data_IF_979175929335
#
_entry.id   IF_979175929335
#
_cell.length_a   1.000
_cell.length_b   1.000
_cell.length_c   1.000
_cell.angle_alpha   90.00
_cell.angle_beta   90.00
_cell.angle_gamma   90.00
#
_symmetry.space_group_name_H-M   'P 1'
#
loop_
_entity.id
_entity.type
_entity.pdbx_description
1 polymer ?
#
# COMPACT_ATOMS: atom_id res chain seq x y z
N UNK A 1 -10.29 -29.34 17.06
CA UNK A 1 -9.23 -28.72 16.34
C UNK A 1 -9.99 -28.03 14.86
N UNK A 2 -9.77 -26.86 15.41
CA UNK A 2 -10.86 -26.07 14.17
C UNK A 2 -10.03 -25.71 13.20
N UNK A 3 -10.28 -26.28 11.83
CA UNK A 3 -9.64 -26.14 10.79
C UNK A 3 -10.02 -24.62 10.10
N UNK A 4 -9.12 -23.83 10.69
CA UNK A 4 -9.26 -22.20 10.49
C UNK A 4 -9.48 -22.20 8.83
N UNK A 5 -10.33 -21.81 8.38
CA UNK A 5 -11.18 -21.16 7.03
C UNK A 5 -9.69 -20.86 6.44
N UNK A 6 -8.90 -20.99 5.93
CA UNK A 6 -8.14 -20.14 5.17
C UNK A 6 -8.77 -19.63 3.92
N UNK A 7 -8.37 -18.31 3.80
CA UNK A 7 -9.08 -17.77 2.25
C UNK A 7 -8.87 -18.10 1.11
N UNK A 8 -9.61 -18.53 0.19
CA UNK A 8 -8.91 -19.42 -0.70
C UNK A 8 -8.17 -18.32 -2.02
N UNK A 9 -7.25 -18.71 -2.52
CA UNK A 9 -5.83 -18.18 -3.44
C UNK A 9 -6.82 -18.00 -5.04
N UNK A 10 -7.98 -18.32 -5.24
CA UNK A 10 -8.40 -18.35 -6.25
C UNK A 10 -9.31 -16.88 -6.17
N UNK A 11 -9.98 -16.72 -5.28
CA UNK A 11 -10.77 -15.72 -4.81
C UNK A 11 -9.89 -13.87 -4.60
N UNK A 12 -8.44 -14.31 -4.27
CA UNK A 12 -7.52 -13.64 -3.91
C UNK A 12 -7.58 -12.84 -5.30
N UNK A 13 -6.87 -13.73 -6.27
CA UNK A 13 -6.36 -13.95 -7.48
C UNK A 13 -8.14 -13.16 -8.43
N UNK A 14 -9.08 -13.65 -8.52
CA UNK A 14 -10.24 -12.74 -8.47
C UNK A 14 -10.66 -11.58 -8.64
N UNK A 15 -9.93 -11.17 -7.21
CA UNK A 15 -10.07 -9.63 -6.58
C UNK A 15 -8.91 -8.64 -7.26
N UNK A 16 -7.84 -9.54 -7.63
CA UNK A 16 -6.78 -8.84 -7.92
C UNK A 16 -6.87 -8.18 -9.00
N UNK A 17 -7.56 -9.10 -10.30
CA UNK A 17 -7.82 -9.06 -11.33
C UNK A 17 -8.92 -7.92 -11.74
N UNK A 18 -10.11 -7.92 -10.74
CA UNK A 18 -10.71 -7.34 -10.65
C UNK A 18 -10.41 -5.28 -10.67
N UNK A 19 -9.73 -5.31 -9.38
CA UNK A 19 -8.99 -3.88 -9.46
C UNK A 19 -8.50 -4.08 -10.89
N UNK A 20 -7.18 -4.39 -11.05
CA UNK A 20 -6.64 -4.34 -12.49
C UNK A 20 -7.30 -4.27 -13.49
N UNK A 21 -8.61 -4.55 -13.69
CA UNK A 21 -9.40 -4.05 -14.71
C UNK A 21 -10.49 -2.51 -14.44
N UNK A 22 -10.62 -2.65 -13.24
CA UNK A 22 -10.82 -0.98 -13.70
C UNK A 22 -9.73 0.15 -13.36
N UNK A 23 -8.02 -0.39 -13.23
CA UNK A 23 -7.54 1.01 -12.70
C UNK A 23 -5.97 0.81 -14.25
N UNK A 24 -6.29 -0.67 -14.38
CA UNK A 24 -5.13 -0.71 -15.53
C UNK A 24 -4.85 0.75 -16.87
N UNK A 25 -6.13 1.11 -16.90
CA UNK A 25 -5.79 2.34 -18.29
C UNK A 25 -6.06 3.32 -17.53
N UNK A 26 -6.13 3.54 -16.21
CA UNK A 26 -6.03 4.92 -15.46
C UNK A 26 -4.30 5.50 -15.36
N UNK A 27 -4.53 6.92 -15.98
CA UNK A 27 -3.10 7.59 -16.20
C UNK A 27 -2.82 8.08 -14.71
N UNK A 28 -1.41 8.41 -14.08
CA UNK A 28 -1.05 9.00 -13.03
C UNK A 28 -1.87 10.34 -12.64
N UNK A 29 -2.18 10.96 -13.24
CA UNK A 29 -2.48 12.42 -13.58
C UNK A 29 -4.52 12.04 -13.02
N UNK A 30 -4.79 11.04 -13.24
CA UNK A 30 -6.50 10.49 -13.64
C UNK A 30 -6.20 9.95 -11.42
N UNK A 31 -5.33 9.58 -11.37
CA UNK A 31 -5.38 8.39 -9.70
C UNK A 31 -5.17 9.73 -9.13
N UNK A 32 -4.11 10.35 -9.27
CA UNK A 32 -3.96 11.24 -8.28
C UNK A 32 -5.21 12.86 -8.07
N UNK A 33 -5.52 13.08 -8.67
CA UNK A 33 -6.29 14.09 -9.01
C UNK A 33 -7.89 13.65 -8.89
N UNK A 34 -8.46 12.77 -9.04
CA UNK A 34 -9.70 11.92 -8.83
C UNK A 34 -10.14 12.05 -7.94
N UNK A 35 -11.68 12.54 -8.25
CA UNK A 35 -12.94 12.63 -6.97
C UNK A 35 -13.51 11.85 -6.37
N UNK A 36 -13.28 10.64 -7.37
CA UNK A 36 -14.13 9.25 -7.67
C UNK A 36 -13.80 8.43 -5.87
N UNK A 37 -15.09 8.15 -4.76
CA UNK A 37 -15.16 7.11 -4.32
C UNK A 37 -14.87 5.85 -4.56
N UNK A 38 -14.95 5.17 -5.70
CA UNK A 38 -14.68 4.12 -6.67
C UNK A 38 -13.14 3.66 -6.36
N UNK A 39 -12.20 4.80 -6.52
CA UNK A 39 -11.13 4.51 -6.73
C UNK A 39 -10.72 3.72 -4.96
N UNK A 40 -11.03 4.78 -3.88
CA UNK A 40 -11.00 4.26 -2.33
C UNK A 40 -11.41 3.21 -2.31
N UNK A 41 -12.72 2.87 -2.86
CA UNK A 41 -13.13 1.35 -2.48
C UNK A 41 -12.27 0.13 -3.29
N UNK A 42 -11.55 0.55 -4.17
CA UNK A 42 -10.85 -0.49 -4.39
C UNK A 42 -9.30 -0.45 -3.47
N UNK A 43 -8.93 0.75 -3.27
CA UNK A 43 -7.82 0.84 -2.37
C UNK A 43 -8.06 0.00 -1.42
N UNK A 44 -8.79 0.88 -0.71
CA UNK A 44 -9.19 -0.10 0.41
C UNK A 44 -9.84 -1.66 0.88
N UNK A 45 -9.95 -1.78 -0.44
CA UNK A 45 -10.04 -3.48 -0.87
C UNK A 45 -8.45 -3.91 -0.78
N UNK A 46 -7.81 -3.94 -1.26
CA UNK A 46 -6.58 -4.17 -1.17
C UNK A 46 -5.52 -3.90 -0.53
N UNK A 47 -5.71 -3.59 0.90
CA UNK A 47 -5.71 -3.61 2.79
C UNK A 47 -6.52 -4.48 3.22
N UNK A 48 -7.78 -4.42 2.89
CA UNK A 48 -8.20 -6.02 3.26
C UNK A 48 -7.90 -7.37 2.55
N UNK A 49 -7.27 -7.59 1.63
CA UNK A 49 -7.01 -8.69 0.93
C UNK A 49 -5.57 -8.75 1.37
N UNK A 50 -4.81 -7.51 1.76
CA UNK A 50 -2.88 -7.68 2.49
C UNK A 50 -3.32 -8.59 4.01
N UNK A 51 -4.27 -8.22 4.53
CA UNK A 51 -4.41 -8.45 6.14
C UNK A 51 -5.46 -9.80 6.36
N UNK A 52 -5.70 -10.65 5.49
CA UNK A 52 -6.12 -12.35 5.16
C UNK A 52 -4.74 -13.11 5.72
N UNK A 53 -4.95 -14.00 6.43
CA UNK A 53 -4.66 -15.16 7.29
C UNK A 53 -4.41 -15.87 6.06
N UNK A 54 -3.76 -16.01 4.92
CA UNK A 54 -3.01 -17.02 4.08
C UNK A 54 -1.68 -17.58 4.12
N UNK A 55 -1.53 -18.48 3.72
CA UNK A 55 0.21 -19.24 4.00
C UNK A 55 0.80 -18.65 2.82
N UNK A 56 1.87 -18.39 3.20
CA UNK A 56 3.01 -17.52 2.58
C UNK A 56 3.65 -18.48 0.93
N UNK A 57 3.15 -20.01 1.13
CA UNK A 57 3.27 -20.75 0.01
C UNK A 57 2.37 -20.25 -0.88
N UNK A 58 0.80 -20.57 -0.67
CA UNK A 58 -0.11 -20.40 -1.39
C UNK A 58 0.13 -19.21 -2.23
N UNK A 59 0.08 -17.90 -1.06
CA UNK A 59 0.35 -16.90 -2.35
C UNK A 59 1.41 -17.21 -3.12
N UNK A 60 2.43 -17.28 -2.94
CA UNK A 60 3.68 -17.62 -4.29
C UNK A 60 3.26 -18.34 -5.21
N UNK A 61 2.64 -19.69 -4.88
CA UNK A 61 2.80 -20.37 -6.41
C UNK A 61 1.33 -20.31 -6.53
N UNK A 62 0.08 -20.03 -6.29
CA UNK A 62 -0.67 -19.82 -6.35
C UNK A 62 -1.17 -18.59 -7.00
N UNK A 63 -0.92 -17.60 -6.38
CA UNK A 63 -1.31 -16.52 -6.79
C UNK A 63 -0.33 -15.33 -7.33
N UNK A 64 0.67 -15.36 -6.77
CA UNK A 64 1.99 -14.74 -7.86
C UNK A 64 2.02 -15.31 -8.66
N UNK A 65 2.08 -16.72 -9.15
CA UNK A 65 2.30 -17.60 -9.87
C UNK A 65 1.54 -17.62 -11.23
N UNK A 66 0.21 -17.65 -10.42
CA UNK A 66 -1.28 -17.34 -11.83
C UNK A 66 -0.80 -16.23 -12.25
N UNK A 67 -0.87 -15.10 -11.83
CA UNK A 67 -0.81 -13.36 -12.02
C UNK A 67 0.36 -13.45 -12.93
N UNK A 68 1.58 -13.97 -12.25
CA UNK A 68 2.63 -13.94 -13.44
C UNK A 68 2.52 -14.42 -15.03
N UNK A 69 1.88 -15.51 -14.58
CA UNK A 69 1.99 -16.75 -16.44
C UNK A 69 0.29 -16.07 -16.92
N UNK A 70 -0.52 -14.94 -16.79
CA UNK A 70 -1.12 -13.89 -17.17
C UNK A 70 -0.47 -12.32 -17.57
N UNK A 71 0.34 -12.32 -17.02
CA UNK A 71 1.38 -11.33 -17.61
C UNK A 71 2.15 -11.62 -18.60
N UNK A 72 2.09 -13.26 -19.29
CA UNK A 72 2.80 -13.21 -20.54
C UNK A 72 2.13 -13.27 -21.91
N UNK A 73 1.17 -13.68 -21.74
CA UNK A 73 0.02 -13.57 -22.64
C UNK A 73 -0.27 -11.96 -23.23
N UNK A 74 0.49 -11.10 -22.67
CA UNK A 74 0.16 -10.09 -23.43
C UNK A 74 1.65 -10.10 -24.22
N UNK A 75 1.73 -9.71 -25.34
CA UNK A 75 2.55 -9.76 -26.18
C UNK A 75 3.58 -9.94 -26.48
N UNK A 76 4.51 -10.82 -26.73
CA UNK A 76 6.00 -10.68 -26.88
C UNK A 76 6.62 -9.79 -27.15
N UNK A 77 7.24 -9.22 -26.21
CA UNK A 77 8.14 -7.99 -26.03
C UNK A 77 8.31 -6.73 -25.34
N UNK A 78 6.61 -6.34 -24.24
CA UNK A 78 6.63 -5.85 -23.53
C UNK A 78 7.50 -5.86 -22.42
N UNK A 79 7.90 -4.76 -21.87
CA UNK A 79 8.91 -5.12 -20.31
C UNK A 79 8.12 -5.37 -19.23
N UNK A 80 8.45 -5.99 -18.29
CA UNK A 80 7.73 -6.87 -16.80
C UNK A 80 6.98 -5.77 -16.49
N UNK A 81 7.24 -4.10 -16.70
CA UNK A 81 6.21 -3.63 -15.76
C UNK A 81 4.99 -3.43 -16.16
N UNK A 82 4.57 -4.43 -17.36
CA UNK A 82 2.88 -4.25 -17.69
C UNK A 82 2.56 -5.80 -17.25
N UNK A 83 2.85 -6.48 -16.12
CA UNK A 83 1.86 -7.46 -15.20
C UNK A 83 0.78 -7.13 -14.46
N UNK A 84 -0.21 -7.91 -14.47
CA UNK A 84 -1.25 -7.75 -13.44
C UNK A 84 -0.97 -7.25 -12.21
N UNK A 85 0.11 -7.65 -11.10
CA UNK A 85 0.59 -7.28 -10.10
C UNK A 85 1.31 -6.03 -10.31
N UNK A 86 1.83 -5.67 -11.49
CA UNK A 86 2.82 -4.15 -11.61
C UNK A 86 1.91 -3.06 -11.85
N UNK A 87 0.65 -3.64 -12.50
CA UNK A 87 -0.41 -2.57 -12.53
C UNK A 87 -1.32 -2.23 -11.02
N UNK A 88 -1.14 -2.93 -10.26
CA UNK A 88 -2.41 -3.17 -9.16
C UNK A 88 -1.24 -2.36 -8.07
N UNK A 89 0.06 -2.50 -7.81
CA UNK A 89 1.09 -2.15 -7.61
C UNK A 89 1.09 -0.58 -7.89
N UNK A 90 1.46 0.00 -9.00
CA UNK A 90 1.04 1.33 -9.48
C UNK A 90 0.24 1.42 -8.97
N UNK A 91 -0.91 1.43 -9.22
CA UNK A 91 -2.13 1.79 -8.40
C UNK A 91 -2.52 2.17 -7.16
N UNK A 92 -1.95 0.83 -6.34
CA UNK A 92 -1.62 1.02 -4.83
C UNK A 92 -0.63 2.22 -4.64
N UNK A 93 0.15 2.43 -4.85
CA UNK A 93 1.69 3.61 -5.09
C UNK A 93 0.83 4.82 -4.95
N UNK A 94 0.10 5.01 -5.68
CA UNK A 94 -0.19 6.54 -6.80
C UNK A 94 -1.69 6.62 -5.67
N UNK A 95 -2.41 6.08 -4.86
CA UNK A 95 -3.24 6.29 -4.67
C UNK A 95 -2.88 6.59 -3.22
N UNK A 96 -2.06 5.42 -2.60
CA UNK A 96 -1.41 6.35 -1.03
C UNK A 96 -0.55 7.60 -1.69
N UNK A 97 0.24 7.85 -2.19
CA UNK A 97 1.05 9.08 -2.57
C UNK A 97 0.25 10.16 -2.69
N UNK A 98 -1.28 10.21 -3.27
CA UNK A 98 -2.43 10.68 -3.32
C UNK A 98 -2.83 11.22 -1.52
N UNK A 99 -3.17 10.05 -1.09
CA UNK A 99 -3.65 10.27 0.33
C UNK A 99 -2.27 10.94 1.38
N UNK A 100 -1.18 11.06 1.10
CA UNK A 100 -0.07 11.62 1.85
C UNK A 100 -0.20 13.13 1.19
N UNK A 101 -0.41 13.24 0.14
CA UNK A 101 -0.37 15.00 -0.17
C UNK A 101 -1.50 15.59 -0.05
N UNK A 102 -2.79 15.04 0.15
CA UNK A 102 -4.18 15.39 1.02
C UNK A 102 -3.97 15.75 1.94
N UNK A 103 -3.34 14.54 2.88
CA UNK A 103 -3.21 14.78 4.35
C UNK A 103 -1.85 15.75 4.75
N UNK A 104 -0.77 15.56 4.36
CA UNK A 104 0.40 17.03 4.46
C UNK A 104 -0.55 18.14 4.13
N UNK A 105 -1.54 18.34 2.95
CA UNK A 105 -1.72 19.84 2.61
C UNK A 105 -2.80 20.23 3.76
N UNK A 106 -3.93 19.19 4.39
CA UNK A 106 -4.63 19.16 5.57
C UNK A 106 -3.61 19.47 6.96
N UNK A 107 -2.35 19.05 6.94
CA UNK A 107 -1.83 19.31 8.25
C UNK A 107 -1.36 21.06 8.28
N UNK A 108 -0.79 21.50 7.26
CA UNK A 108 0.13 22.40 6.95
C UNK A 108 -1.09 23.52 6.92
N UNK A 109 -2.91 23.38 6.69
CA UNK A 109 -3.36 24.23 6.57
C UNK A 109 -4.25 24.53 8.28
N UNK A 110 -4.05 23.19 8.99
CA UNK A 110 -4.63 23.50 10.45
C UNK A 110 -4.04 23.83 11.29
N UNK A 111 -4.82 24.66 12.08
CA UNK A 111 -4.14 25.33 13.76
C UNK A 111 -3.75 24.20 14.47
N UNK A 112 -4.13 23.26 14.73
CA UNK A 112 -3.80 21.90 15.76
C UNK A 112 -3.17 20.98 15.05
N UNK A 113 -2.22 20.95 13.97
CA UNK A 113 -1.62 19.88 13.18
C UNK A 113 -1.49 19.01 13.69
N UNK A 114 -1.49 19.09 15.49
CA UNK A 114 -0.94 17.81 15.44
C UNK A 114 -1.92 16.76 16.10
N UNK A 115 -3.03 17.36 16.07
CA UNK A 115 -4.16 16.76 16.77
C UNK A 115 -4.67 16.16 15.14
N UNK A 116 -4.61 16.98 13.86
CA UNK A 116 -4.84 16.62 12.59
C UNK A 116 -4.15 15.03 12.23
N UNK A 117 -3.02 15.17 12.98
CA UNK A 117 -1.58 14.20 12.38
C UNK A 117 -1.99 12.89 12.92
N UNK A 118 -2.53 12.84 14.30
CA UNK A 118 -3.45 11.95 15.09
C UNK A 118 -4.31 11.05 14.34
N UNK A 119 -5.28 11.78 14.10
CA UNK A 119 -6.05 11.32 13.74
C UNK A 119 -6.33 10.77 12.12
N UNK A 120 -5.05 10.84 11.44
CA UNK A 120 -5.02 9.96 10.28
C UNK A 120 -4.96 8.05 10.12
N UNK A 121 -5.41 7.95 9.44
CA UNK A 121 -6.10 6.29 9.56
C UNK A 121 -5.08 5.42 10.13
N UNK A 122 -3.53 5.82 9.41
CA UNK A 122 -3.41 5.15 9.70
C UNK A 122 -1.83 5.23 10.40
N UNK A 123 -1.69 6.40 11.40
CA UNK A 123 -0.71 7.06 12.50
C UNK A 123 -0.55 5.93 13.39
N UNK A 124 -1.65 4.99 13.92
CA UNK A 124 -1.05 3.84 15.09
C UNK A 124 0.01 2.97 14.49
N UNK A 125 0.21 2.43 13.15
CA UNK A 125 0.84 1.62 12.80
C UNK A 125 2.07 2.13 12.48
N UNK A 126 2.27 3.63 11.97
CA UNK A 126 3.49 3.95 11.96
C UNK A 126 4.52 4.23 13.29
N UNK A 127 3.44 4.71 14.76
CA UNK A 127 3.99 4.35 15.98
C UNK A 127 4.26 3.02 15.95
N UNK A 128 4.18 1.70 15.90
CA UNK A 128 4.32 0.30 15.78
C UNK A 128 6.04 0.00 15.46
N UNK A 129 5.52 0.59 14.04
CA UNK A 129 6.36 0.35 13.32
C UNK A 129 7.74 1.18 13.63
N UNK A 130 7.75 2.28 14.05
CA UNK A 130 8.50 3.31 14.29
C UNK A 130 9.51 2.67 15.73
N UNK A 131 8.60 2.03 16.68
CA UNK A 131 9.20 1.60 17.92
C UNK A 131 10.07 0.04 17.15
N UNK A 132 9.24 -0.62 16.49
CA UNK A 132 10.29 -2.12 16.04
C UNK A 132 11.12 -1.68 15.36
N UNK A 133 11.04 -0.78 14.49
CA UNK A 133 12.52 -0.34 13.84
C UNK A 133 13.75 0.29 14.59
N UNK A 134 13.24 0.92 15.48
CA UNK A 134 13.87 1.43 16.77
C UNK A 134 14.86 0.89 17.68
N UNK A 135 14.01 -0.35 18.05
CA UNK A 135 14.44 -2.15 18.98
C UNK A 135 15.10 -2.58 17.92
N UNK A 136 14.65 -2.91 16.74
CA UNK A 136 15.04 -4.09 15.80
C UNK A 136 16.98 -3.26 15.85
N UNK A 137 17.03 -2.14 15.37
CA UNK A 137 17.91 -1.43 14.59
C UNK A 137 19.13 -1.07 16.11
N UNK A 138 18.66 -1.32 17.29
CA UNK A 138 19.20 -0.98 18.63
C UNK A 138 19.75 0.82 18.67
N UNK A 139 19.03 1.67 17.87
CA UNK A 139 18.94 3.30 18.00
C UNK A 139 18.91 3.47 19.50
N UNK A 140 19.61 4.34 19.68
CA UNK A 140 19.55 5.27 20.96
C UNK A 140 18.83 6.74 20.96
N UNK A 141 18.23 7.57 21.98
CA UNK A 141 18.39 8.96 21.66
C UNK A 141 19.43 9.69 21.51
N UNK A 142 19.56 10.65 20.02
CA UNK A 142 20.69 11.09 19.64
C UNK A 142 21.44 10.56 18.84
N UNK A 143 21.55 9.55 18.24
CA UNK A 143 21.71 8.53 16.66
C UNK A 143 21.23 9.35 15.75
N UNK A 144 21.99 9.77 14.86
CA UNK A 144 21.98 10.24 13.50
C UNK A 144 21.48 8.91 12.40
N UNK A 145 20.36 9.34 12.28
CA UNK A 145 19.11 8.30 11.29
C UNK A 145 19.31 9.25 9.96
N UNK A 146 19.23 8.63 8.60
CA UNK A 146 18.93 8.73 7.78
C UNK A 146 17.84 7.96 7.03
N UNK A 147 16.90 8.68 6.39
CA UNK A 147 15.04 7.78 6.12
C UNK A 147 15.52 8.50 4.91
N UNK A 148 15.08 7.55 3.37
CA UNK A 148 15.45 7.32 2.04
C UNK A 148 13.69 7.40 1.72
N UNK A 149 13.57 8.37 1.15
CA UNK A 149 11.77 8.03 1.07
C UNK A 149 10.78 8.62 1.68
N UNK A 150 10.79 9.86 2.56
CA UNK A 150 9.95 10.17 3.20
C UNK A 150 8.51 10.25 2.83
N UNK A 151 8.67 10.68 1.24
CA UNK A 151 7.24 11.18 0.81
C UNK A 151 6.98 12.46 1.42
N UNK A 152 5.89 12.57 0.75
CA UNK A 152 5.17 14.26 1.32
C UNK A 152 4.54 14.19 2.56
N UNK A 153 4.27 13.21 3.21
CA UNK A 153 3.72 13.00 4.97
C UNK A 153 4.93 12.51 5.31
N UNK A 154 5.55 12.74 6.08
CA UNK A 154 6.96 11.79 6.54
C UNK A 154 6.47 10.90 8.38
N UNK A 155 5.44 10.30 8.33
CA UNK A 155 5.54 10.32 9.15
C UNK A 155 6.06 9.06 9.96
N UNK A 156 6.86 8.19 9.23
CA UNK A 156 8.13 7.67 9.77
C UNK A 156 8.83 8.38 10.19
N UNK A 157 9.44 9.47 9.80
CA UNK A 157 10.64 10.09 10.67
C UNK A 157 9.78 10.65 11.92
N UNK A 158 8.80 11.76 11.73
CA UNK A 158 8.27 12.75 12.29
C UNK A 158 7.96 11.66 14.12
N UNK A 159 8.08 10.16 14.03
CA UNK A 159 6.96 9.42 14.93
C UNK A 159 8.58 8.85 15.58
N UNK A 160 9.32 8.82 14.55
CA UNK A 160 11.14 7.76 15.11
C UNK A 160 11.62 9.06 15.49
N UNK A 161 11.65 10.59 15.77
CA UNK A 161 11.66 11.38 16.19
C UNK A 161 11.01 12.38 17.35
N UNK A 162 9.80 11.76 17.38
CA UNK A 162 9.23 12.37 18.87
C UNK A 162 9.41 11.49 20.02
#
# INVERSE_FOLDING_TARGET
>A
MSKRKGHSPQAIIAELLRIYEATKNLTAREILNSRSNHLKTFFYRLDELAALEVDDQSVQEEVVGKLGQLGQLGQLGEPAQNSVLAAVVRFRNLYSLRLEIAEAERVLASREPWELLKNFAYFPNYIQLARTEFQGAGLKPGDRVLFLGSGPLPLSLIVLCA
#
